data_IF_144228830489
#
_entry.id   IF_144228830489
#
_cell.length_a   1.000
_cell.length_b   1.000
_cell.length_c   1.000
_cell.angle_alpha   90.00
_cell.angle_beta   90.00
_cell.angle_gamma   90.00
#
_symmetry.space_group_name_H-M   'P 1'
#
loop_
_entity.id
_entity.type
_entity.pdbx_description
1 polymer ?
#
# COMPACT_ATOMS: atom_id res chain seq x y z
N UNK A 1 0.89 -9.92 7.37
CA UNK A 1 -0.48 -8.96 6.98
C UNK A 1 -1.50 -10.13 7.07
N UNK A 2 -1.53 -11.44 6.93
CA UNK A 2 -1.83 -12.19 7.40
C UNK A 2 -2.43 -12.44 8.41
N UNK A 3 -2.03 -12.76 9.45
CA UNK A 3 -1.94 -12.50 10.94
C UNK A 3 -2.94 -11.80 12.00
N UNK A 4 -2.54 -10.19 11.03
CA UNK A 4 -2.57 -9.21 11.95
C UNK A 4 -4.07 -9.24 11.17
N UNK A 5 -4.88 -9.52 9.98
CA UNK A 5 -5.80 -9.49 9.30
C UNK A 5 -7.02 -10.30 9.95
N UNK A 6 -6.21 -11.53 10.35
CA UNK A 6 -7.50 -12.31 11.28
C UNK A 6 -7.43 -12.20 12.54
N UNK A 7 -6.63 -11.05 13.04
CA UNK A 7 -6.86 -10.61 14.95
C UNK A 7 -7.90 -9.58 14.46
N UNK A 8 -7.46 -8.71 13.70
CA UNK A 8 -8.85 -7.24 13.02
C UNK A 8 -10.53 -8.21 12.49
N UNK A 9 -10.30 -9.34 12.26
CA UNK A 9 -11.56 -9.47 11.78
C UNK A 9 -11.92 -10.63 12.93
N UNK A 10 -11.57 -10.84 13.99
CA UNK A 10 -12.23 -11.19 15.26
C UNK A 10 -12.53 -10.06 16.29
N UNK A 11 -11.74 -8.83 16.15
CA UNK A 11 -11.50 -7.98 17.08
C UNK A 11 -10.48 -8.19 17.72
N UNK A 12 -10.06 -8.53 17.97
CA UNK A 12 -8.98 -8.77 18.40
C UNK A 12 -7.67 -7.78 18.23
N UNK A 13 -7.66 -7.05 17.15
CA UNK A 13 -6.18 -5.77 16.79
C UNK A 13 -7.00 -4.53 16.21
N UNK A 14 -6.26 -3.80 16.45
CA UNK A 14 -6.60 -2.65 15.59
C UNK A 14 -6.34 -2.67 14.15
N UNK A 15 -7.20 -1.94 13.27
CA UNK A 15 -6.94 -1.64 12.19
C UNK A 15 -5.61 -1.38 11.83
N UNK A 16 -4.66 -1.71 10.60
CA UNK A 16 -3.25 -1.01 10.86
C UNK A 16 -3.30 -0.53 8.97
N UNK A 17 -2.62 0.97 8.90
CA UNK A 17 -1.89 0.89 7.45
C UNK A 17 -0.10 1.09 8.06
N UNK A 18 0.56 0.09 6.87
CA UNK A 18 1.31 -0.11 7.10
C UNK A 18 2.78 0.34 6.00
N UNK A 19 2.96 1.98 6.31
CA UNK A 19 3.87 2.27 4.70
C UNK A 19 5.47 1.47 5.13
N UNK A 20 6.12 1.29 4.13
CA UNK A 20 6.88 0.48 3.81
C UNK A 20 7.76 0.83 2.26
N UNK A 21 9.04 0.42 2.06
CA UNK A 21 10.13 0.53 0.99
C UNK A 21 10.38 -1.51 0.72
N UNK A 22 10.40 -1.95 -0.29
CA UNK A 22 10.73 -3.67 -0.69
C UNK A 22 12.41 -3.31 -1.73
N UNK A 23 13.19 -4.09 -1.23
CA UNK A 23 14.76 -3.96 -2.00
C UNK A 23 13.79 -4.34 -3.46
N UNK A 24 14.51 -4.58 -4.96
CA UNK A 24 13.84 -4.69 -6.12
C UNK A 24 13.29 -6.04 -6.28
N UNK A 25 12.27 -6.60 -6.34
CA UNK A 25 11.28 -7.38 -6.74
C UNK A 25 10.21 -7.04 -7.81
N UNK A 26 9.94 -8.25 -8.36
CA UNK A 26 8.30 -8.68 -8.78
C UNK A 26 7.50 -8.78 -8.47
N UNK A 27 6.07 -8.60 -7.97
CA UNK A 27 5.06 -9.73 -7.79
C UNK A 27 4.26 -9.73 -8.54
N UNK A 28 3.44 -10.78 -8.88
CA UNK A 28 2.46 -11.54 -9.78
C UNK A 28 1.44 -11.55 -8.96
N UNK A 29 -0.11 -10.86 -9.38
CA UNK A 29 -1.28 -11.06 -8.86
C UNK A 29 -1.69 -12.40 -9.30
N UNK A 30 -3.73 -11.60 -9.12
CA UNK A 30 -4.25 -13.29 -9.05
C UNK A 30 -4.50 -13.28 -11.18
N UNK A 31 -4.50 -12.12 -11.48
CA UNK A 31 -4.76 -11.76 -13.12
C UNK A 31 -3.49 -11.62 -13.81
N UNK A 32 -2.12 -11.89 -13.11
CA UNK A 32 -1.50 -12.10 -13.90
C UNK A 32 -0.60 -13.16 -15.30
N UNK A 33 -0.11 -12.71 -15.97
CA UNK A 33 -0.07 -13.75 -16.99
C UNK A 33 1.35 -13.90 -17.39
N UNK A 34 1.86 -15.40 -17.21
CA UNK A 34 3.27 -15.60 -18.04
C UNK A 34 3.97 -14.94 -18.61
N UNK A 35 3.15 -14.29 -20.12
CA UNK A 35 3.98 -13.57 -20.96
C UNK A 35 4.20 -12.11 -20.75
N UNK A 36 3.68 -11.60 -19.34
CA UNK A 36 3.62 -10.13 -18.69
C UNK A 36 5.42 -10.12 -17.89
N UNK A 37 5.70 -11.44 -17.94
CA UNK A 37 7.17 -11.37 -17.67
C UNK A 37 8.20 -11.24 -18.46
N UNK A 38 8.66 -10.04 -18.90
CA UNK A 38 9.61 -10.15 -20.30
C UNK A 38 10.70 -10.19 -20.19
N UNK A 39 11.27 -9.79 -18.73
CA UNK A 39 12.76 -10.16 -18.15
C UNK A 39 12.53 -10.03 -16.68
N UNK A 40 13.07 -11.43 -15.83
CA UNK A 40 13.05 -11.73 -14.97
C UNK A 40 14.64 -10.79 -14.04
N UNK A 41 14.26 -9.64 -14.46
CA UNK A 41 15.51 -8.95 -13.82
C UNK A 41 15.34 -8.91 -12.21
N UNK A 42 14.86 -9.12 -11.57
CA UNK A 42 14.88 -9.61 -10.15
C UNK A 42 13.79 -10.48 -9.25
N UNK A 43 13.75 -10.84 -8.24
CA UNK A 43 13.37 -12.23 -7.85
C UNK A 43 11.66 -11.41 -7.65
N UNK A 44 10.91 -12.53 -8.19
CA UNK A 44 9.50 -12.64 -8.62
C UNK A 44 8.57 -13.75 -7.66
N UNK A 45 8.05 -12.72 -7.12
CA UNK A 45 6.93 -13.43 -6.04
C UNK A 45 5.65 -13.22 -5.94
N UNK A 46 5.26 -14.75 -5.89
CA UNK A 46 3.31 -14.77 -6.25
C UNK A 46 2.85 -14.16 -4.56
N UNK A 47 1.93 -12.87 -4.70
CA UNK A 47 1.36 -12.25 -3.66
C UNK A 47 0.14 -12.50 -3.44
N UNK A 48 -0.34 -13.04 -4.24
CA UNK A 48 -2.31 -12.98 -4.14
C UNK A 48 -2.90 -11.77 -4.34
N UNK A 49 -2.41 -11.00 -4.82
CA UNK A 49 -3.08 -9.81 -4.90
C UNK A 49 -4.02 -9.94 -6.16
N UNK A 50 -5.16 -8.85 -5.87
CA UNK A 50 -5.81 -8.42 -7.19
C UNK A 50 -4.37 -7.76 -8.05
N UNK A 51 -4.67 -8.00 -9.65
CA UNK A 51 -4.15 -7.22 -10.75
C UNK A 51 -3.13 -8.45 -11.39
N UNK A 52 -2.32 -7.85 -11.91
CA UNK A 52 -0.93 -8.34 -13.28
C UNK A 52 0.62 -8.21 -12.40
N UNK A 53 1.58 -8.19 -12.83
CA UNK A 53 2.61 -8.15 -12.54
C UNK A 53 2.46 -6.60 -11.92
N UNK A 54 3.76 -6.43 -11.30
CA UNK A 54 3.96 -4.85 -10.60
C UNK A 54 5.18 -4.90 -10.34
N UNK A 55 6.14 -4.02 -10.16
CA UNK A 55 7.76 -4.01 -9.56
C UNK A 55 7.41 -2.95 -8.41
N UNK A 56 8.37 -3.40 -7.29
CA UNK A 56 8.36 -2.76 -5.87
C UNK A 56 9.76 -3.10 -6.02
N UNK A 57 10.62 -1.62 -5.18
CA UNK A 57 11.84 -1.16 -5.25
C UNK A 57 12.13 -0.10 -4.39
N UNK A 58 13.36 0.46 -3.64
CA UNK A 58 13.98 1.68 -3.07
C UNK A 58 13.61 2.77 -3.89
N UNK A 59 12.95 3.98 -3.16
CA UNK A 59 12.24 5.19 -3.75
C UNK A 59 10.43 4.90 -3.99
N UNK A 60 9.79 3.49 -3.79
CA UNK A 60 8.56 3.34 -4.19
C UNK A 60 8.01 3.20 -2.84
N UNK A 61 6.93 4.02 -2.38
CA UNK A 61 6.27 4.15 -0.73
C UNK A 61 5.02 3.08 -1.23
N UNK A 62 5.15 1.67 -0.72
CA UNK A 62 4.41 0.60 -0.17
C UNK A 62 3.57 0.83 0.57
N UNK A 63 2.24 0.46 0.91
CA UNK A 63 1.11 0.72 2.01
C UNK A 63 0.37 -0.18 1.78
N UNK A 64 0.63 -1.19 2.87
CA UNK A 64 -0.44 -2.54 3.14
C UNK A 64 -1.55 -2.11 4.12
N UNK A 65 -2.57 -2.08 3.99
CA UNK A 65 -3.77 -1.20 4.31
C UNK A 65 -4.76 -2.58 4.82
N UNK A 66 -4.84 -2.60 6.22
CA UNK A 66 -5.65 -3.83 6.51
C UNK A 66 -6.64 -2.98 7.02
N UNK A 67 -7.68 -3.18 6.89
CA UNK A 67 -9.21 -2.04 7.47
C UNK A 67 -10.27 -3.60 7.30
N UNK A 68 -11.29 -3.42 8.01
CA UNK A 68 -12.27 -4.20 8.32
C UNK A 68 -13.61 -3.55 7.64
N UNK A 69 -13.99 -3.88 6.36
CA UNK A 69 -14.18 -2.86 5.39
C UNK A 69 -16.26 -3.41 5.89
N UNK A 70 -16.23 -4.06 7.23
CA UNK A 70 -17.99 -4.47 7.70
C UNK A 70 -18.09 -3.08 8.26
N UNK A 71 -16.69 -2.42 8.96
CA UNK A 71 -16.90 -1.21 10.10
C UNK A 71 -17.34 -0.58 8.91
N UNK A 72 -17.54 -0.48 7.96
CA UNK A 72 -17.66 1.02 6.67
C UNK A 72 -18.64 0.48 5.78
N UNK A 73 -18.09 0.03 4.14
CA UNK A 73 -19.35 -0.15 3.62
C UNK A 73 -18.41 -1.90 2.85
N UNK A 74 -19.36 -2.86 2.85
CA UNK A 74 -18.41 -4.44 2.16
C UNK A 74 -19.02 -4.43 0.97
N UNK A 75 -17.90 -3.35 0.11
CA UNK A 75 -17.93 -3.01 -1.16
C UNK A 75 -16.36 -2.69 -1.58
N UNK A 76 -15.73 -4.13 -2.57
CA UNK A 76 -14.57 -3.83 -2.66
C UNK A 76 -14.03 -2.75 -3.64
N UNK A 77 -15.32 -2.61 -4.59
CA UNK A 77 -14.92 -1.60 -5.83
C UNK A 77 -15.22 -0.25 -5.07
N UNK A 78 -16.02 -0.28 -4.30
CA UNK A 78 -15.88 1.60 -3.73
C UNK A 78 -14.48 1.42 -2.56
N UNK A 79 -14.03 0.60 -2.12
CA UNK A 79 -12.85 0.40 -1.09
C UNK A 79 -11.77 0.90 -2.02
N UNK A 80 -11.20 0.26 -3.40
CA UNK A 80 -10.68 0.67 -4.44
C UNK A 80 -10.65 2.19 -4.83
N UNK A 81 -11.70 2.70 -5.03
CA UNK A 81 -12.02 3.84 -5.48
C UNK A 81 -11.47 4.86 -4.33
N UNK A 82 -11.88 4.59 -3.06
CA UNK A 82 -11.55 5.32 -1.69
C UNK A 82 -9.80 5.42 -1.62
N UNK A 83 -9.15 4.25 -2.14
CA UNK A 83 -7.72 4.33 -1.71
C UNK A 83 -7.46 5.26 -3.21
N UNK A 84 -7.59 5.22 -4.33
CA UNK A 84 -7.83 6.04 -5.17
C UNK A 84 -7.45 7.36 -4.72
N UNK A 85 -8.71 7.59 -4.49
CA UNK A 85 -9.10 9.22 -4.08
C UNK A 85 -7.97 9.67 -2.69
N UNK A 86 -7.26 9.04 -1.87
CA UNK A 86 -6.77 8.95 -0.76
C UNK A 86 -5.20 8.95 -1.50
N UNK A 87 -5.12 8.71 -2.69
CA UNK A 87 -3.74 8.80 -2.99
C UNK A 87 -3.85 10.02 -4.03
N UNK A 88 -4.93 10.32 -4.59
CA UNK A 88 -5.27 11.54 -5.38
C UNK A 88 -5.67 12.54 -4.44
N UNK A 89 -5.24 12.97 -3.61
CA UNK A 89 -5.39 13.96 -2.59
C UNK A 89 -4.19 14.52 -1.99
N UNK A 90 -3.35 12.82 -1.37
CA UNK A 90 -1.69 12.78 -1.27
C UNK A 90 -1.14 13.64 -1.93
N UNK A 91 -1.01 13.41 -3.60
CA UNK A 91 -0.63 13.27 -4.65
C UNK A 91 -0.45 15.36 -4.78
N UNK A 92 -1.91 15.92 -4.16
CA UNK A 92 -2.53 17.33 -4.56
C UNK A 92 -1.35 18.34 -3.74
N UNK A 93 -0.82 17.51 -2.06
CA UNK A 93 0.36 18.20 -1.70
C UNK A 93 1.42 18.81 -2.64
N UNK A 94 1.78 17.77 -3.65
CA UNK A 94 3.43 17.81 -4.24
C UNK A 94 2.72 18.99 -5.55
N UNK A 95 1.17 19.49 -5.90
CA UNK A 95 1.21 20.36 -6.75
C UNK A 95 0.26 19.16 -7.90
N UNK A 96 0.36 17.74 -7.65
CA UNK A 96 0.36 16.54 -9.15
C UNK A 96 -1.02 16.42 -8.86
N UNK A 97 -2.07 16.59 -10.33
CA UNK A 97 -3.00 16.10 -10.55
C UNK A 97 -3.33 14.99 -11.02
N UNK A 98 -3.57 13.88 -9.89
CA UNK A 98 -3.69 12.33 -10.26
C UNK A 98 -5.47 12.53 -10.63
N UNK A 99 -5.74 11.41 -11.15
CA UNK A 99 -7.00 10.91 -12.24
C UNK A 99 -6.79 9.32 -11.39
N UNK A 100 -8.26 9.18 -11.64
CA UNK A 100 -8.76 7.85 -11.91
C UNK A 100 -9.39 7.47 -13.03
N UNK A 101 -8.93 6.45 -13.53
CA UNK A 101 -9.93 5.56 -14.94
C UNK A 101 -11.26 4.77 -14.70
N UNK A 102 -11.79 4.53 -15.41
CA UNK A 102 -12.96 3.46 -15.38
C UNK A 102 -12.78 1.88 -15.76
N UNK A 103 -11.50 2.32 -16.87
CA UNK A 103 -11.01 0.90 -17.34
C UNK A 103 -9.83 0.29 -16.48
N UNK A 104 -9.09 1.46 -15.99
CA UNK A 104 -7.68 0.79 -15.60
C UNK A 104 -7.53 1.39 -13.64
N UNK A 105 -7.65 0.41 -12.90
CA UNK A 105 -7.15 0.95 -11.42
C UNK A 105 -5.81 0.99 -11.50
N UNK A 106 -6.04 2.18 -10.36
CA UNK A 106 -4.78 3.12 -10.13
C UNK A 106 -4.65 4.53 -10.22
N UNK A 107 -3.93 5.08 -10.38
CA UNK A 107 -3.53 6.67 -9.98
C UNK A 107 -2.97 7.11 -11.24
N UNK A 108 -3.39 7.48 -12.65
CA UNK A 108 -2.79 8.10 -13.71
C UNK A 108 -2.80 9.32 -13.96
N UNK A 109 -1.49 9.69 -14.18
CA UNK A 109 -1.43 11.24 -14.42
C UNK A 109 -1.14 11.66 -15.92
N UNK A 110 -1.81 12.92 -16.51
CA UNK A 110 -1.63 12.92 -18.01
C UNK A 110 -0.07 13.87 -18.22
N UNK A 111 -0.05 13.19 -19.38
CA UNK A 111 1.66 13.80 -20.10
C UNK A 111 1.45 14.04 -20.96
N UNK A 112 0.75 15.33 -21.43
CA UNK A 112 1.20 16.24 -22.82
C UNK A 112 1.94 16.23 -23.10
N UNK A 113 3.38 16.52 -22.49
CA UNK A 113 4.86 16.59 -22.79
C UNK A 113 4.98 14.81 -23.56
N UNK A 114 4.41 13.68 -23.57
CA UNK A 114 4.53 12.57 -24.19
C UNK A 114 3.82 12.60 -25.87
N UNK A 115 2.60 13.20 -25.71
CA UNK A 115 1.98 13.25 -27.01
C UNK A 115 0.38 13.65 -26.45
N UNK A 116 -0.35 13.19 -27.10
CA UNK A 116 -2.04 13.56 -27.27
C UNK A 116 -2.59 12.46 -26.27
N UNK A 117 -3.58 12.57 -25.31
CA UNK A 117 -3.83 11.30 -24.99
C UNK A 117 -2.93 10.82 -23.99
N UNK A 118 -1.54 11.01 -23.85
CA UNK A 118 -0.75 9.89 -23.08
C UNK A 118 -0.84 10.80 -21.66
N UNK A 119 -0.68 9.42 -20.98
CA UNK A 119 -1.03 9.20 -19.42
C UNK A 119 0.22 8.36 -18.77
N UNK A 120 0.68 8.28 -18.04
CA UNK A 120 1.19 7.63 -16.82
C UNK A 120 0.89 7.14 -15.65
N UNK A 121 1.06 5.82 -14.96
CA UNK A 121 0.46 5.44 -13.85
C UNK A 121 1.44 6.01 -12.61
N UNK A 122 1.16 7.00 -11.49
CA UNK A 122 1.95 6.68 -10.49
C UNK A 122 1.74 6.37 -9.35
N UNK A 123 0.65 5.74 -9.38
CA UNK A 123 0.52 4.50 -8.75
C UNK A 123 -0.27 3.41 -8.77
N UNK A 124 -0.14 1.90 -8.33
CA UNK A 124 -0.43 0.81 -8.56
C UNK A 124 -1.23 0.55 -7.17
N UNK A 125 -2.27 -0.04 -7.34
CA UNK A 125 -3.47 -0.47 -6.46
C UNK A 125 -3.83 -2.35 -6.47
N UNK A 126 -3.39 -3.07 -5.28
CA UNK A 126 -3.82 -4.57 -6.13
C UNK A 126 -4.11 -4.87 -4.10
N UNK A 127 -5.54 -4.76 -4.45
CA UNK A 127 -6.19 -5.46 -3.15
C UNK A 127 -6.75 -6.85 -2.99
N UNK A 128 -6.19 -7.85 -2.01
CA UNK A 128 -7.09 -9.03 -1.34
C UNK A 128 -8.11 -8.16 -0.24
N UNK A 129 -9.32 -9.42 -0.55
CA UNK A 129 -10.09 -8.98 0.91
C UNK A 129 -10.14 -10.77 1.72
N UNK A 130 -10.03 -10.99 2.60
CA UNK A 130 -10.38 -11.84 3.62
C UNK A 130 -11.13 -11.47 4.81
N UNK A 131 -12.08 -12.52 5.01
CA UNK A 131 -13.04 -11.96 5.91
C UNK A 131 -13.81 -10.62 6.17
N UNK A 132 -13.79 -9.64 5.20
CA UNK A 132 -13.99 -8.52 4.86
C UNK A 132 -12.48 -7.65 5.45
N UNK A 133 -12.04 -7.93 6.02
CA UNK A 133 -10.62 -7.39 6.13
C UNK A 133 -9.66 -7.26 4.78
N UNK A 134 -9.11 -6.38 4.60
CA UNK A 134 -8.50 -5.88 3.64
C UNK A 134 -6.98 -6.15 3.73
N UNK A 135 -6.25 -6.42 2.83
CA UNK A 135 -4.95 -7.08 2.45
C UNK A 135 -4.14 -6.62 1.53
N UNK A 136 -2.86 -6.76 1.46
CA UNK A 136 -2.14 -5.17 0.42
C UNK A 136 -2.35 -4.23 0.48
N UNK A 137 -2.56 -3.32 -0.60
CA UNK A 137 -3.18 -2.43 -0.62
C UNK A 137 -2.49 -1.24 -1.91
N UNK A 138 -1.62 -0.69 -1.72
CA UNK A 138 -1.09 0.44 -3.12
C UNK A 138 0.62 0.82 -2.81
N UNK A 139 0.66 1.13 -4.08
CA UNK A 139 2.74 1.14 -4.40
C UNK A 139 2.27 2.70 -5.06
N UNK A 140 2.87 3.71 -4.51
CA UNK A 140 3.11 5.14 -4.78
C UNK A 140 4.47 5.32 -5.23
N UNK A 141 4.73 5.38 -6.94
CA UNK A 141 6.42 6.03 -6.71
C UNK A 141 6.64 7.29 -6.62
N UNK A 142 7.55 7.69 -5.81
CA UNK A 142 8.66 8.57 -5.00
C UNK A 142 9.56 9.20 -6.40
N UNK A 143 10.39 8.04 -6.22
CA UNK A 143 11.76 8.22 -6.73
C UNK A 143 11.89 7.13 -6.95
N UNK A 144 11.32 6.09 -7.53
CA UNK A 144 12.14 4.49 -8.31
C UNK A 144 12.69 4.68 -9.55
N UNK A 145 13.46 3.85 -9.57
CA UNK A 145 14.51 3.44 -10.92
C UNK A 145 13.39 3.19 -11.73
N UNK A 146 12.98 3.92 -12.92
CA UNK A 146 11.43 3.35 -13.15
C UNK A 146 11.82 2.52 -14.63
N UNK A 147 13.01 2.10 -15.32
CA UNK A 147 13.68 1.48 -16.10
C UNK A 147 13.30 0.11 -16.03
N UNK A 148 13.21 -0.60 -13.98
CA UNK A 148 13.21 -1.57 -13.83
C UNK A 148 11.70 -2.01 -14.47
N UNK A 149 10.57 -1.04 -14.46
CA UNK A 149 9.30 -1.75 -14.83
C UNK A 149 9.73 -1.92 -16.30
N UNK A 150 10.74 -2.14 -17.13
CA UNK A 150 10.54 -2.54 -18.56
C UNK A 150 10.33 -4.35 -18.40
N UNK A 151 10.87 -5.14 -17.39
CA UNK A 151 10.89 -6.12 -16.95
C UNK A 151 9.71 -6.97 -16.95
N UNK A 152 8.76 -6.16 -17.30
CA UNK A 152 7.17 -6.06 -16.94
C UNK A 152 5.65 -5.91 -17.78
N UNK A 153 5.31 -6.43 -18.42
CA UNK A 153 4.15 -5.81 -19.36
C UNK A 153 3.47 -4.81 -17.86
N UNK A 154 3.61 -3.27 -17.37
CA UNK A 154 2.92 -3.21 -16.52
C UNK A 154 1.34 -3.03 -16.47
N UNK A 155 0.64 -3.33 -16.02
CA UNK A 155 -0.93 -3.27 -15.63
C UNK A 155 -1.73 -3.98 -17.04
N UNK A 156 -0.54 -5.07 -17.61
CA UNK A 156 -1.56 -5.27 -18.83
C UNK A 156 -1.66 -4.03 -19.81
N UNK A 157 -1.39 -3.31 -19.73
CA UNK A 157 -1.31 -2.04 -20.75
C UNK A 157 -0.11 -2.29 -21.79
N UNK A 158 -0.40 -2.49 -22.60
CA UNK A 158 0.92 -2.60 -24.11
C UNK A 158 0.37 -1.32 -24.90
N UNK A 159 -0.46 -0.60 -24.88
CA UNK A 159 -0.23 0.77 -25.62
C UNK A 159 0.77 1.77 -25.70
N UNK A 160 1.70 2.22 -26.60
CA UNK A 160 2.61 3.08 -26.54
C UNK A 160 2.38 4.24 -25.90
N UNK A 161 0.90 4.88 -25.25
CA UNK A 161 0.58 6.05 -24.76
C UNK A 161 0.31 6.07 -23.42
N UNK A 162 0.75 4.41 -22.88
CA UNK A 162 0.26 4.61 -21.41
C UNK A 162 1.59 4.34 -20.75
N UNK A 163 2.72 5.02 -19.42
CA UNK A 163 3.51 4.40 -18.84
C UNK A 163 3.60 4.70 -17.97
N UNK A 164 4.70 4.39 -17.30
CA UNK A 164 5.12 4.55 -15.55
C UNK A 164 5.46 6.27 -15.22
N UNK A 165 4.98 7.13 -14.22
CA UNK A 165 5.98 8.22 -13.88
C UNK A 165 5.93 8.00 -12.20
N UNK A 166 6.66 8.93 -11.43
CA UNK A 166 6.91 9.04 -10.10
C UNK A 166 6.88 10.69 -10.06
N UNK A 167 6.91 10.96 -8.99
CA UNK A 167 7.04 12.51 -8.24
C UNK A 167 8.77 13.04 -8.84
N UNK A 168 9.44 12.06 -9.04
CA UNK A 168 10.91 12.80 -9.05
C UNK A 168 10.74 13.01 -11.01
N UNK A 169 9.84 12.13 -11.52
CA UNK A 169 9.85 12.18 -13.22
C UNK A 169 9.32 13.50 -13.62
N UNK A 170 8.20 13.61 -12.44
CA UNK A 170 7.37 15.14 -13.05
C UNK A 170 7.84 15.83 -12.16
N UNK A 171 9.17 16.21 -11.93
CA UNK A 171 9.81 17.18 -11.42
C UNK A 171 8.99 18.01 -9.70
N UNK A 172 8.82 16.85 -8.95
CA UNK A 172 7.99 16.90 -7.82
C UNK A 172 8.92 16.13 -7.05
N UNK A 173 9.99 16.23 -6.79
CA UNK A 173 11.23 15.55 -6.01
C UNK A 173 10.64 16.07 -4.44
N UNK A 174 10.32 14.30 -3.89
CA UNK A 174 9.91 14.88 -2.16
C UNK A 174 10.54 13.54 -1.67
N UNK A 175 11.10 13.61 0.23
CA UNK A 175 10.93 12.54 0.74
C UNK A 175 10.38 11.84 0.94
N UNK A 176 10.65 10.60 1.38
CA UNK A 176 9.68 9.71 2.08
C UNK A 176 9.10 10.46 3.37
N UNK A 177 9.73 10.86 4.22
CA UNK A 177 8.90 11.41 5.29
C UNK A 177 7.59 12.67 5.19
N UNK A 178 7.90 13.24 4.09
CA UNK A 178 6.90 14.03 3.55
C UNK A 178 5.83 13.60 2.36
N UNK A 179 5.69 12.34 1.95
CA UNK A 179 5.38 11.72 1.63
C UNK A 179 4.36 10.79 2.40
N UNK A 180 4.62 10.35 3.22
CA UNK A 180 4.56 10.21 4.91
C UNK A 180 2.77 11.27 5.14
N UNK A 181 3.93 11.92 5.80
CA UNK A 181 2.66 13.15 6.28
C UNK A 181 1.48 13.29 5.54
N UNK A 182 1.59 13.17 3.86
CA UNK A 182 0.70 13.64 3.11
C UNK A 182 -0.35 12.27 2.70
N UNK A 183 0.49 11.11 2.92
CA UNK A 183 -0.89 10.15 2.50
C UNK A 183 -1.55 10.13 4.33
N UNK A 184 -0.93 10.34 5.37
CA UNK A 184 -1.66 10.46 6.99
C UNK A 184 -2.74 11.67 6.97
N UNK A 185 -2.57 12.89 5.81
CA UNK A 185 -3.57 13.88 6.07
C UNK A 185 -4.48 13.29 4.95
N UNK A 186 -3.79 13.06 3.61
CA UNK A 186 -4.87 12.48 3.05
C UNK A 186 -5.90 11.29 3.08
N UNK A 187 -5.39 10.73 3.85
CA UNK A 187 -6.10 9.27 4.60
C UNK A 187 -7.50 9.62 5.71
N UNK A 188 -7.18 10.45 6.91
CA UNK A 188 -7.81 10.72 7.75
C UNK A 188 -9.47 11.25 7.71
N UNK A 189 -9.08 12.06 6.39
CA UNK A 189 -10.92 12.55 5.74
C UNK A 189 -11.58 11.21 4.96
N UNK A 190 -11.14 10.48 5.08
CA UNK A 190 -11.68 9.32 4.30
C UNK A 190 -11.60 7.82 5.17
N UNK A 191 -11.11 7.62 6.31
CA UNK A 191 -11.31 6.60 6.87
C UNK A 191 -11.41 6.66 8.42
N UNK A 192 -10.73 8.03 8.94
CA UNK A 192 -11.09 8.36 10.32
C UNK A 192 -9.39 8.57 10.90
N UNK A 193 -9.66 9.17 11.85
CA UNK A 193 -8.04 9.38 12.91
C UNK A 193 -7.28 8.63 12.74
N UNK A 194 -5.84 8.54 12.47
CA UNK A 194 -4.72 7.36 12.83
C UNK A 194 -4.27 8.37 14.47
N UNK A 195 -3.32 6.77 15.02
CA UNK A 195 -2.52 6.77 15.80
C UNK A 195 -0.98 6.07 15.56
N UNK A 196 -0.20 6.38 15.78
CA UNK A 196 1.34 5.82 15.86
C UNK A 196 1.47 4.49 16.41
N UNK A 197 1.84 3.55 15.53
CA UNK A 197 1.51 1.89 16.13
C UNK A 197 2.51 1.84 17.15
N UNK A 198 3.45 2.54 17.36
CA UNK A 198 4.49 2.33 18.76
C UNK A 198 4.15 3.00 19.89
N UNK A 199 2.61 3.66 19.89
CA UNK A 199 2.13 3.82 21.21
C UNK A 199 1.29 3.12 21.17
N UNK A 200 0.92 2.38 20.47
CA UNK A 200 -0.30 0.96 20.97
C UNK A 200 0.72 -0.15 21.49
N UNK A 201 1.97 -0.18 21.43
CA UNK A 201 2.80 -1.40 21.71
C UNK A 201 3.40 -0.99 22.62
N UNK A 202 3.53 0.06 23.08
CA UNK A 202 4.06 0.77 24.58
C UNK A 202 3.06 0.36 26.11
N UNK A 203 1.35 0.68 25.50
CA UNK A 203 0.41 -0.01 26.57
C UNK A 203 0.15 -1.23 26.28
N UNK A 204 0.19 -1.81 25.65
CA UNK A 204 -0.27 -3.21 25.43
C UNK A 204 1.24 -4.33 26.68
N UNK A 205 2.53 -3.63 26.81
CA UNK A 205 3.48 -3.95 27.20
C UNK A 205 3.89 -3.38 29.03
N UNK A 206 2.39 -3.11 29.84
CA UNK A 206 2.18 -2.47 30.73
C UNK A 206 0.56 -3.74 31.37
N UNK A 207 1.39 -4.64 31.35
CA UNK A 207 0.32 -5.60 32.25
C UNK A 207 1.15 -5.82 33.92
N UNK A 208 -0.03 -4.98 34.78
CA UNK A 208 0.26 -5.02 35.94
C UNK A 208 1.52 -5.92 36.63
N UNK A 209 1.69 -5.66 37.49
CA UNK A 209 2.83 -6.31 38.39
C UNK A 209 2.44 -7.97 38.66
N UNK A 210 3.64 -9.09 39.14
CA UNK A 210 3.57 -10.32 39.79
C UNK A 210 3.27 -9.79 40.97
N UNK A 211 2.23 -10.37 41.24
CA UNK A 211 2.17 -10.09 43.18
C UNK A 211 3.64 -11.10 43.72
N UNK A 212 4.55 -10.83 44.30
CA UNK A 212 5.41 -11.60 45.02
C UNK A 212 4.26 -12.84 46.25
N UNK A 213 4.38 -14.22 45.76
CA UNK A 213 4.44 -14.99 46.85
C UNK A 213 5.25 -15.07 47.68
N UNK A 214 5.44 -14.64 49.13
CA UNK A 214 6.03 -14.69 50.24
C UNK A 214 5.87 -15.67 50.42
N UNK A 215 7.45 -16.79 50.80
CA UNK A 215 7.31 -17.99 51.11
C UNK A 215 6.95 -17.92 53.00
N UNK A 216 6.30 -18.94 53.67
CA UNK A 216 6.12 -18.79 54.28
C UNK A 216 6.91 -20.07 55.01
N UNK A 217 8.09 -20.15 55.32
CA UNK A 217 8.90 -20.95 56.08
C UNK A 217 8.66 -21.24 57.19
N UNK A 218 8.00 -22.42 58.28
CA UNK A 218 7.49 -22.79 59.31
C UNK A 218 8.41 -23.60 59.91
N UNK A 219 9.26 -23.62 60.55
CA UNK A 219 10.23 -24.42 61.19
C UNK A 219 9.33 -25.05 62.14
N UNK A 220 9.55 -26.43 62.67
CA UNK A 220 9.04 -27.29 64.09
C UNK A 220 9.78 -28.56 63.66
N UNK A 221 10.73 -28.92 64.72
CA UNK A 221 10.86 -30.15 65.50
C UNK A 221 10.59 -31.75 64.55
#
# INVERSE_FOLDING_TARGET
MTTRAAAIARGEAAELVWLLEHPPLYTSGTSAKPQELLEARFPVYVAGRGGQFTYHGPGQRVGYVMLDLKRRAPDVRRFVASIEEWIIRSLGAFGVCGGRREDRVGVWVARPDKGEGAEDKIAAIGIRVQRWVTLHGFSLNVAPNLSHFSGIVPCGVAEQKFGVTSLADLGRPASMPEVDRALRAGFEPLFGATTDAQEVASTENRSPGRRSAKSAESASR
#
